data_IF_612665431477
#
_entry.id   IF_612665431477
#
_cell.length_a   1.000
_cell.length_b   1.000
_cell.length_c   1.000
_cell.angle_alpha   90.00
_cell.angle_beta   90.00
_cell.angle_gamma   90.00
#
_symmetry.space_group_name_H-M   'P 1'
#
loop_
_entity.id
_entity.type
_entity.pdbx_description
1 polymer ?
#
# COMPACT_ATOMS: atom_id res chain seq x y z
N UNK A 1 28.14 -45.49 13.20
CA UNK A 1 27.08 -45.98 12.79
C UNK A 1 25.93 -44.80 13.19
N UNK A 2 25.83 -43.98 14.28
CA UNK A 2 24.83 -43.39 14.62
C UNK A 2 24.73 -42.07 13.65
N UNK A 3 25.76 -41.59 12.63
CA UNK A 3 26.14 -40.13 12.03
C UNK A 3 25.24 -40.56 10.68
N UNK A 4 24.97 -41.46 9.85
CA UNK A 4 24.65 -41.58 8.50
C UNK A 4 25.94 -41.63 7.67
N UNK A 5 26.98 -40.70 7.81
CA UNK A 5 27.95 -40.45 7.22
C UNK A 5 29.44 -40.51 7.36
N UNK A 6 30.59 -40.87 6.77
CA UNK A 6 31.91 -40.43 7.17
C UNK A 6 32.67 -39.52 6.16
N UNK A 7 34.02 -38.84 6.35
CA UNK A 7 34.53 -38.19 5.93
C UNK A 7 36.15 -38.55 5.59
N UNK A 8 35.99 -38.40 4.32
CA UNK A 8 37.31 -39.01 4.07
C UNK A 8 38.61 -38.85 4.54
N UNK A 9 38.57 -38.10 5.58
CA UNK A 9 39.52 -37.98 6.32
C UNK A 9 39.70 -38.70 7.62
N UNK A 10 38.33 -39.04 8.53
CA UNK A 10 37.89 -40.34 9.47
C UNK A 10 38.26 -41.00 9.51
N UNK A 11 38.00 -41.86 7.79
CA UNK A 11 38.12 -42.55 7.27
C UNK A 11 39.40 -43.46 6.99
N UNK A 12 40.24 -42.39 6.39
CA UNK A 12 41.98 -42.57 6.71
C UNK A 12 42.53 -42.45 7.44
N UNK A 13 42.02 -41.66 8.80
CA UNK A 13 42.80 -41.82 10.43
C UNK A 13 42.11 -43.05 10.58
N UNK A 14 41.37 -43.56 10.49
CA UNK A 14 40.43 -44.65 11.05
C UNK A 14 41.50 -46.50 10.57
N UNK A 15 41.78 -45.87 9.06
CA UNK A 15 42.85 -47.00 8.67
C UNK A 15 44.12 -47.21 8.89
N UNK A 16 44.51 -45.88 9.68
CA UNK A 16 46.03 -46.05 9.84
C UNK A 16 46.97 -45.97 9.05
N UNK A 17 48.18 -45.20 9.32
CA UNK A 17 49.03 -44.75 7.90
C UNK A 17 49.73 -46.20 7.30
N UNK A 18 49.67 -47.27 8.05
CA UNK A 18 50.54 -48.55 7.43
C UNK A 18 49.30 -49.40 6.66
N UNK A 19 48.02 -49.22 6.63
CA UNK A 19 47.05 -49.96 5.86
C UNK A 19 46.64 -49.05 4.85
N UNK A 20 46.77 -47.59 4.46
CA UNK A 20 46.73 -46.90 3.06
C UNK A 20 47.00 -47.29 1.50
N UNK A 21 46.95 -49.03 1.77
CA UNK A 21 46.95 -49.40 0.41
C UNK A 21 45.69 -48.71 -0.47
N UNK A 22 45.69 -48.60 -2.24
CA UNK A 22 45.01 -48.72 -2.85
C UNK A 22 43.59 -49.47 -2.91
N UNK A 23 43.97 -50.50 -2.57
CA UNK A 23 43.38 -52.05 -2.44
C UNK A 23 42.88 -52.35 -1.38
N UNK A 24 43.23 -51.48 0.09
CA UNK A 24 42.63 -51.45 1.23
C UNK A 24 41.54 -50.33 1.29
N UNK A 25 41.71 -49.44 0.80
CA UNK A 25 40.89 -47.97 0.46
C UNK A 25 39.75 -48.79 -0.34
N UNK A 26 40.22 -49.09 -1.37
CA UNK A 26 38.76 -50.04 -2.11
C UNK A 26 37.94 -50.54 -1.60
N UNK A 27 38.41 -51.62 -0.80
CA UNK A 27 38.00 -52.60 0.26
C UNK A 27 36.99 -51.80 1.46
N UNK A 28 37.36 -50.86 1.93
CA UNK A 28 37.23 -50.20 2.55
C UNK A 28 35.48 -49.51 2.21
N UNK A 29 35.98 -49.02 1.03
CA UNK A 29 34.72 -47.91 0.64
C UNK A 29 33.54 -48.89 -0.20
N UNK A 30 33.84 -50.37 -0.64
CA UNK A 30 32.29 -51.32 -0.59
C UNK A 30 32.13 -51.67 0.53
N UNK A 31 32.63 -51.67 1.49
CA UNK A 31 31.97 -52.02 3.03
C UNK A 31 31.13 -50.71 3.22
N UNK A 32 31.73 -49.57 3.28
CA UNK A 32 31.03 -48.54 3.62
C UNK A 32 29.36 -48.78 3.02
N UNK A 33 30.04 -48.42 1.27
CA UNK A 33 28.54 -48.52 0.89
C UNK A 33 27.30 -49.28 1.26
N UNK A 34 27.89 -50.99 0.98
CA UNK A 34 26.91 -51.99 1.36
C UNK A 34 26.31 -51.81 2.45
N UNK A 35 27.21 -50.93 3.81
CA UNK A 35 26.44 -50.57 5.30
C UNK A 35 25.48 -49.44 5.22
N UNK A 36 25.32 -48.85 3.75
CA UNK A 36 24.48 -47.91 3.64
C UNK A 36 24.73 -46.27 4.05
N UNK A 37 26.38 -46.12 4.77
CA UNK A 37 26.88 -44.66 4.62
C UNK A 37 27.40 -44.18 3.89
N UNK A 38 27.00 -43.01 4.13
CA UNK A 38 27.58 -41.51 2.69
C UNK A 38 28.82 -41.18 2.79
N UNK A 39 29.94 -41.30 1.94
CA UNK A 39 31.09 -40.90 1.87
C UNK A 39 30.72 -39.33 1.57
N UNK A 40 31.22 -38.26 2.21
CA UNK A 40 31.44 -37.08 1.62
C UNK A 40 33.06 -36.89 1.75
N UNK A 41 33.21 -35.37 0.95
CA UNK A 41 34.42 -34.68 1.45
C UNK A 41 34.71 -33.89 2.28
N UNK A 42 33.36 -33.11 2.98
CA UNK A 42 33.14 -32.18 3.76
C UNK A 42 31.74 -32.24 4.74
N UNK A 43 31.79 -31.97 6.04
CA UNK A 43 30.75 -31.60 6.39
C UNK A 43 29.46 -31.36 6.27
N UNK A 44 29.80 -30.37 5.50
CA UNK A 44 28.91 -29.02 4.86
C UNK A 44 28.29 -29.62 3.80
N UNK A 45 28.79 -30.94 2.87
CA UNK A 45 28.63 -31.40 1.61
C UNK A 45 26.89 -32.57 1.91
N UNK A 46 27.23 -33.33 3.24
CA UNK A 46 25.94 -33.91 3.85
C UNK A 46 24.72 -33.50 3.99
N UNK A 47 25.19 -32.16 4.64
CA UNK A 47 23.73 -31.31 4.65
C UNK A 47 23.01 -30.64 3.14
N UNK A 48 23.96 -30.68 2.47
CA UNK A 48 23.28 -30.25 1.14
C UNK A 48 22.88 -31.73 0.50
N UNK A 49 23.46 -32.82 0.44
CA UNK A 49 23.33 -33.94 0.15
C UNK A 49 21.76 -34.17 0.65
N UNK A 50 21.41 -34.05 2.30
CA UNK A 50 20.64 -34.48 2.91
C UNK A 50 19.20 -33.65 2.53
N UNK A 51 19.19 -31.94 2.18
CA UNK A 51 18.53 -31.48 2.09
C UNK A 51 17.78 -31.56 0.37
N UNK A 52 18.95 -31.93 -0.38
CA UNK A 52 18.69 -32.37 -1.77
C UNK A 52 17.94 -33.79 -2.11
N UNK A 53 18.09 -34.51 -1.32
CA UNK A 53 17.30 -35.91 -0.98
C UNK A 53 16.02 -35.41 -0.58
N UNK A 54 15.65 -34.66 0.60
CA UNK A 54 14.63 -34.50 1.14
C UNK A 54 13.90 -33.76 -0.04
N UNK A 55 14.38 -32.78 -0.68
CA UNK A 55 13.71 -31.82 -1.62
C UNK A 55 12.97 -33.14 -2.75
N UNK A 56 13.93 -33.66 -3.07
CA UNK A 56 13.47 -35.12 -4.18
C UNK A 56 12.51 -35.72 -3.33
N UNK A 57 12.09 -36.18 -2.40
CA UNK A 57 11.03 -37.21 -1.76
C UNK A 57 10.01 -36.10 -1.14
N UNK A 58 10.23 -34.64 -1.29
CA UNK A 58 9.05 -33.83 -1.38
C UNK A 58 8.41 -34.15 -3.08
N UNK A 59 9.14 -34.02 -3.66
CA UNK A 59 8.96 -34.22 -5.24
C UNK A 59 8.10 -35.86 -6.19
N UNK A 60 8.30 -36.53 -5.06
CA UNK A 60 7.86 -37.81 -5.26
C UNK A 60 6.13 -37.83 -4.77
N UNK A 61 5.87 -36.61 -4.41
CA UNK A 61 4.19 -36.21 -3.98
C UNK A 61 4.06 -35.02 -4.91
N UNK A 62 3.84 -35.94 -6.47
CA UNK A 62 3.32 -34.77 -6.89
C UNK A 62 1.81 -35.21 -6.44
N UNK A 63 1.52 -34.21 -5.75
CA UNK A 63 0.15 -34.23 -4.93
C UNK A 63 -0.77 -33.49 -6.48
N UNK A 64 -1.36 -34.57 -7.53
CA UNK A 64 -1.85 -34.35 -8.67
C UNK A 64 -2.77 -32.93 -8.39
N UNK A 65 -2.08 -31.74 -9.48
CA UNK A 65 -2.66 -30.82 -9.34
C UNK A 65 -4.55 -31.02 -9.74
N UNK A 66 -4.75 -31.14 -9.05
CA UNK A 66 -6.15 -31.55 -9.54
C UNK A 66 -6.44 -30.40 -10.09
N UNK A 67 -7.24 -29.95 -11.30
CA UNK A 67 -7.51 -28.62 -12.04
C UNK A 67 -8.89 -28.54 -11.44
N UNK A 68 -9.60 -29.10 -10.56
CA UNK A 68 -10.84 -28.54 -9.52
C UNK A 68 -10.31 -27.54 -9.19
N UNK A 69 -11.23 -25.84 -9.72
CA UNK A 69 -11.11 -24.46 -8.87
C UNK A 69 -11.92 -25.10 -6.93
N UNK A 70 -12.65 -25.95 -6.91
CA UNK A 70 -12.88 -26.17 -5.54
C UNK A 70 -12.27 -26.42 -4.34
N UNK A 71 -10.80 -27.42 -4.85
CA UNK A 71 -9.94 -28.10 -3.85
C UNK A 71 -9.11 -27.37 -4.22
N UNK A 72 -8.49 -26.18 -4.77
CA UNK A 72 -7.73 -25.20 -5.20
C UNK A 72 -8.32 -23.78 -4.50
N UNK A 73 -9.30 -23.71 -4.47
CA UNK A 73 -9.98 -22.83 -3.19
C UNK A 73 -9.83 -23.56 -1.85
N UNK A 74 -10.72 -24.42 -1.54
CA UNK A 74 -10.28 -24.85 -0.53
C UNK A 74 -9.05 -25.16 0.35
N UNK A 75 -8.30 -25.49 -0.51
CA UNK A 75 -6.22 -25.13 -0.11
C UNK A 75 -5.56 -24.25 0.35
N UNK A 76 -6.45 -22.70 -0.17
CA UNK A 76 -5.97 -21.82 -0.13
C UNK A 76 -6.81 -20.82 1.06
N UNK A 77 -7.99 -21.41 1.49
CA UNK A 77 -8.59 -20.70 2.33
C UNK A 77 -8.12 -21.32 3.47
N UNK A 78 -7.38 -22.85 3.67
CA UNK A 78 -7.67 -23.58 4.87
C UNK A 78 -6.01 -23.24 5.12
N UNK A 79 -5.50 -22.60 4.52
CA UNK A 79 -4.57 -21.60 4.62
C UNK A 79 -4.00 -20.81 5.76
N UNK A 80 -5.28 -20.02 5.87
CA UNK A 80 -5.52 -18.58 6.77
C UNK A 80 -6.86 -19.22 7.67
N UNK A 81 -5.56 -18.42 8.67
CA UNK A 81 -7.00 -18.28 9.90
C UNK A 81 -7.66 -17.42 9.55
N UNK A 82 -8.99 -17.51 10.30
CA UNK A 82 -10.31 -16.89 10.30
C UNK A 82 -9.55 -15.62 11.61
N UNK A 83 -10.14 -14.26 11.02
CA UNK A 83 -10.12 -13.46 11.99
C UNK A 83 -11.09 -13.35 12.96
N UNK A 84 -10.76 -12.63 14.27
CA UNK A 84 -11.65 -12.70 15.64
C UNK A 84 -12.04 -11.13 15.14
N UNK A 85 -13.00 -11.28 15.59
CA UNK A 85 -14.21 -9.69 15.73
C UNK A 85 -12.94 -8.58 15.89
N UNK A 86 -12.01 -8.95 17.06
CA UNK A 86 -11.46 -7.94 17.70
C UNK A 86 -9.87 -7.32 16.72
N UNK A 87 -9.48 -8.70 16.12
CA UNK A 87 -8.74 -8.39 14.64
C UNK A 87 -9.02 -7.78 13.37
N UNK A 88 -9.92 -7.67 13.08
CA UNK A 88 -11.35 -7.20 12.47
C UNK A 88 -11.41 -5.59 12.68
N UNK A 89 -11.58 -5.87 13.95
CA UNK A 89 -11.87 -4.07 14.09
C UNK A 89 -10.57 -3.64 14.14
N UNK A 90 -9.33 -3.84 14.95
CA UNK A 90 -8.04 -2.90 14.64
C UNK A 90 -7.40 -3.01 13.71
N UNK A 91 -7.71 -3.67 12.42
CA UNK A 91 -7.52 -3.98 10.96
C UNK A 91 -8.45 -2.63 10.59
N UNK A 92 -9.44 -2.52 10.27
CA UNK A 92 -10.22 -1.39 10.26
C UNK A 92 -9.94 0.15 10.31
N UNK A 93 -9.55 0.17 12.04
CA UNK A 93 -8.99 1.46 12.31
C UNK A 93 -7.94 1.50 12.08
N UNK A 94 -6.86 0.60 11.83
CA UNK A 94 -5.47 0.87 10.93
C UNK A 94 -6.00 1.39 9.63
N UNK A 95 -6.64 0.68 8.66
CA UNK A 95 -7.35 1.30 6.99
C UNK A 95 -7.44 3.17 7.28
N UNK A 96 -8.48 3.36 8.51
CA UNK A 96 -8.69 4.47 8.76
C UNK A 96 -7.61 5.58 9.06
N UNK A 97 -7.32 5.47 9.93
CA UNK A 97 -5.98 6.08 10.34
C UNK A 97 -5.07 6.11 9.11
N UNK A 98 -4.67 5.35 8.59
CA UNK A 98 -3.60 5.22 7.17
C UNK A 98 -4.71 6.39 6.10
N UNK A 99 -5.83 6.06 6.05
CA UNK A 99 -6.78 6.99 4.81
C UNK A 99 -6.52 8.68 5.25
N UNK A 100 -6.99 8.69 6.46
CA UNK A 100 -6.78 9.89 7.20
C UNK A 100 -5.72 10.46 7.07
N UNK A 101 -4.39 9.85 7.16
CA UNK A 101 -2.70 10.59 7.20
C UNK A 101 -2.55 11.26 5.81
N UNK A 102 -3.04 9.93 4.61
CA UNK A 102 -2.85 9.82 2.98
C UNK A 102 -3.69 11.29 2.70
N UNK A 103 -4.87 11.10 3.23
CA UNK A 103 -5.95 12.42 3.05
C UNK A 103 -5.51 13.85 3.37
N UNK A 104 -4.46 14.17 4.70
CA UNK A 104 -4.04 15.15 5.31
C UNK A 104 -2.57 15.58 4.48
N UNK A 105 -1.97 14.49 4.37
CA UNK A 105 -0.91 14.94 3.07
C UNK A 105 -1.18 15.39 1.81
N UNK A 106 -2.34 14.55 0.90
CA UNK A 106 -2.80 15.32 -0.16
C UNK A 106 -3.41 16.32 -0.39
N UNK A 107 -4.07 16.49 0.72
CA UNK A 107 -4.75 18.74 1.40
C UNK A 107 -3.74 19.46 1.45
N UNK A 108 -2.44 18.93 1.49
CA UNK A 108 -1.55 20.24 1.56
C UNK A 108 -0.85 20.24 0.52
N UNK A 109 -0.69 19.53 -0.61
CA UNK A 109 -0.43 19.59 -1.95
C UNK A 109 -1.16 20.61 -3.04
N UNK A 110 0.01 21.17 -3.72
CA UNK A 110 -0.22 22.35 -4.57
C UNK A 110 -0.73 20.92 -6.17
N UNK A 111 -0.28 19.96 -6.28
CA UNK A 111 -0.12 19.12 -7.08
C UNK A 111 -1.84 18.71 -7.23
N UNK A 112 -2.63 17.95 -6.15
CA UNK A 112 -3.88 18.09 -5.88
C UNK A 112 -4.65 19.05 -5.92
N UNK A 113 -4.40 20.44 -5.50
CA UNK A 113 -4.98 21.55 -5.93
C UNK A 113 -5.07 21.82 -7.52
N UNK A 114 -4.41 21.67 -7.69
CA UNK A 114 -3.82 22.17 -9.30
C UNK A 114 -5.41 20.65 -10.31
N UNK A 115 -5.26 19.60 -9.37
CA UNK A 115 -6.07 18.44 -9.98
C UNK A 115 -7.65 18.88 -9.57
N UNK A 116 -7.91 19.61 -8.56
CA UNK A 116 -9.21 20.21 -8.06
C UNK A 116 -9.56 21.28 -8.98
N UNK A 117 -8.48 22.00 -9.89
CA UNK A 117 -8.90 23.32 -10.63
C UNK A 117 -9.13 22.44 -11.95
N UNK A 118 -8.48 21.22 -12.28
CA UNK A 118 -9.31 20.55 -13.52
C UNK A 118 -10.71 20.15 -13.50
N UNK A 119 -10.63 19.35 -12.21
CA UNK A 119 -12.06 18.59 -11.91
C UNK A 119 -13.32 19.93 -12.04
N UNK A 120 -13.06 21.24 -11.45
CA UNK A 120 -14.09 21.87 -11.56
C UNK A 120 -14.60 22.37 -12.91
N UNK A 121 -13.23 22.64 -13.53
CA UNK A 121 -13.78 22.71 -15.06
C UNK A 121 -14.36 21.95 -15.71
N UNK A 122 -14.00 20.80 -15.82
CA UNK A 122 -14.78 19.80 -16.13
C UNK A 122 -16.09 19.13 -16.09
N UNK A 123 -16.12 19.44 -14.49
CA UNK A 123 -17.36 19.18 -14.14
C UNK A 123 -18.29 20.41 -14.51
N UNK A 124 -17.84 21.86 -14.72
CA UNK A 124 -18.58 22.43 -15.23
C UNK A 124 -19.05 22.31 -17.03
N UNK A 125 -18.38 22.11 -17.65
CA UNK A 125 -18.49 21.30 -19.16
C UNK A 125 -18.69 20.36 -19.33
N UNK A 126 -19.31 19.36 -18.00
CA UNK A 126 -20.38 17.94 -18.39
C UNK A 126 -19.08 16.96 -18.70
N UNK A 127 -17.42 17.33 -19.00
CA UNK A 127 -16.77 16.10 -19.22
C UNK A 127 -16.01 15.56 -18.74
N UNK A 128 -16.57 15.37 -17.86
CA UNK A 128 -16.68 14.11 -16.72
C UNK A 128 -17.75 14.12 -15.94
N UNK A 129 -17.97 12.65 -15.59
CA UNK A 129 -19.37 12.50 -14.53
C UNK A 129 -18.75 12.42 -13.45
N UNK A 130 -20.18 12.48 -12.22
CA UNK A 130 -19.86 12.91 -10.64
C UNK A 130 -19.53 11.54 -10.16
N UNK A 131 -19.56 10.64 -10.45
CA UNK A 131 -19.13 9.21 -10.20
C UNK A 131 -17.52 8.87 -10.39
N UNK A 132 -16.93 9.38 -11.16
CA UNK A 132 -15.66 9.22 -11.88
C UNK A 132 -14.69 9.48 -10.62
N UNK A 133 -15.19 10.75 -9.47
CA UNK A 133 -14.01 11.50 -8.77
C UNK A 133 -14.62 11.22 -7.49
N UNK A 134 -16.28 10.98 -7.09
CA UNK A 134 -16.49 10.47 -5.92
C UNK A 134 -16.90 9.02 -6.00
N UNK A 135 -17.01 8.58 -4.71
CA UNK A 135 -17.69 7.30 -4.27
C UNK A 135 -19.67 7.85 -4.10
N UNK A 136 -20.41 7.61 -5.15
CA UNK A 136 -21.65 7.78 -4.87
C UNK A 136 -22.34 6.98 -3.83
N UNK A 137 -21.99 5.51 -3.76
CA UNK A 137 -22.92 5.30 -2.64
C UNK A 137 -22.62 5.30 -1.49
N UNK A 138 -21.53 5.54 -0.85
CA UNK A 138 -21.02 5.76 0.27
C UNK A 138 -21.95 7.38 0.40
N UNK A 139 -21.65 8.14 -0.07
CA UNK A 139 -22.11 9.76 -0.03
C UNK A 139 -23.69 9.83 -0.03
N UNK A 140 -24.49 9.22 -0.63
CA UNK A 140 -25.91 8.26 -0.76
C UNK A 140 -26.40 8.35 0.62
N UNK A 141 -26.05 7.15 0.99
CA UNK A 141 -26.26 6.45 2.44
C UNK A 141 -25.99 8.05 3.68
N UNK A 142 -24.87 8.45 2.96
CA UNK A 142 -24.56 9.76 4.42
C UNK A 142 -25.70 10.52 4.45
N UNK A 143 -26.10 10.70 3.55
CA UNK A 143 -27.00 12.27 3.21
C UNK A 143 -28.41 11.55 3.36
N UNK A 144 -29.20 9.58 3.43
CA UNK A 144 -29.99 9.32 4.00
C UNK A 144 -30.43 9.39 5.44
N UNK A 145 -28.90 9.05 6.36
CA UNK A 145 -28.86 9.26 7.30
C UNK A 145 -28.93 10.67 7.84
N UNK A 146 -28.65 11.48 7.40
CA UNK A 146 -28.78 13.24 7.88
C UNK A 146 -29.57 13.83 7.65
N UNK A 147 -30.33 13.71 6.65
CA UNK A 147 -31.60 14.01 6.06
C UNK A 147 -32.96 14.40 6.36
N UNK A 148 -33.65 15.05 6.55
CA UNK A 148 -35.18 14.86 6.91
C UNK A 148 -35.91 13.33 6.91
N UNK A 149 -35.86 12.94 5.60
CA UNK A 149 -36.77 11.25 5.75
C UNK A 149 -35.85 10.36 6.61
N UNK A 150 -34.81 10.87 7.11
CA UNK A 150 -34.30 9.54 8.44
C UNK A 150 -35.37 9.97 9.88
N UNK A 151 -36.46 11.12 10.01
CA UNK A 151 -37.25 10.84 10.99
C UNK A 151 -38.58 9.89 10.56
N UNK A 152 -38.55 10.02 9.52
CA UNK A 152 -39.99 9.49 8.79
C UNK A 152 -39.98 7.91 9.04
N UNK A 153 -38.28 6.68 8.92
CA UNK A 153 -38.39 5.69 9.21
C UNK A 153 -38.48 4.96 11.08
N UNK A 154 -38.17 5.84 11.71
CA UNK A 154 -38.23 5.37 12.78
C UNK A 154 -39.42 5.23 13.94
N UNK A 155 -40.67 6.46 13.60
CA UNK A 155 -41.91 6.41 13.77
C UNK A 155 -43.01 5.56 13.68
N UNK A 156 -42.27 4.52 12.71
CA UNK A 156 -43.59 3.61 11.89
C UNK A 156 -43.20 2.29 12.49
N UNK A 157 -42.54 1.86 14.12
CA UNK A 157 -43.24 -0.04 14.69
C UNK A 157 -44.30 0.10 15.56
N UNK A 158 -45.56 0.12 14.73
CA UNK A 158 -46.36 -0.36 15.97
C UNK A 158 -47.42 -0.88 14.95
N UNK A 159 -47.77 -2.03 14.70
CA UNK A 159 -48.86 -2.63 14.04
C UNK A 159 -48.89 -3.62 12.77
N UNK A 160 -48.80 -4.86 12.80
CA UNK A 160 -49.31 -5.93 12.29
C UNK A 160 -50.35 -5.74 11.30
N UNK A 161 -49.81 -6.50 10.01
CA UNK A 161 -50.69 -7.01 9.13
C UNK A 161 -50.32 -7.88 7.85
N UNK A 162 -50.35 -9.29 8.72
CA UNK A 162 -50.10 -10.47 7.73
C UNK A 162 -51.47 -10.36 6.59
N UNK A 163 -50.39 -10.11 5.12
CA UNK A 163 -51.12 -11.08 3.65
C UNK A 163 -51.15 -9.33 2.74
N UNK A 164 -50.02 -9.48 1.96
CA UNK A 164 -49.73 -9.54 0.52
C UNK A 164 -48.65 -9.51 -0.17
N UNK A 165 -48.25 -10.89 -0.69
CA UNK A 165 -48.10 -11.23 -1.69
C UNK A 165 -46.78 -10.20 -2.76
N UNK A 166 -45.64 -10.91 -2.28
CA UNK A 166 -44.31 -10.60 -3.05
C UNK A 166 -44.55 -10.34 -4.73
N UNK A 167 -44.36 -8.69 -4.66
CA UNK A 167 -44.10 -8.63 -6.11
C UNK A 167 -43.63 -6.98 -5.72
N UNK A 168 -42.82 -6.22 -4.27
CA UNK A 168 -42.54 -4.66 -3.93
C UNK A 168 -41.45 -4.55 -3.88
N UNK A 169 -40.06 -5.33 -3.59
CA UNK A 169 -38.89 -5.74 -3.71
C UNK A 169 -37.99 -4.51 -4.49
N UNK A 170 -38.54 -4.42 -5.90
CA UNK A 170 -37.50 -3.94 -6.81
C UNK A 170 -37.90 -1.83 -6.76
N UNK A 171 -38.85 -1.80 -6.44
CA UNK A 171 -38.87 -0.26 -6.12
C UNK A 171 -38.53 0.88 -5.52
N UNK A 172 -37.60 0.21 -4.53
CA UNK A 172 -36.58 0.97 -3.34
C UNK A 172 -34.96 1.31 -4.31
N UNK A 173 -34.93 0.62 -4.46
CA UNK A 173 -33.35 0.95 -5.41
C UNK A 173 -33.37 2.17 -6.76
N UNK A 174 -32.92 3.45 -6.31
CA UNK A 174 -32.85 4.72 -7.56
C UNK A 174 -31.77 4.50 -8.01
N UNK A 175 -32.17 4.18 -9.41
CA UNK A 175 -31.03 4.42 -10.72
C UNK A 175 -29.43 5.19 -10.26
N UNK A 176 -28.62 4.30 -10.29
CA UNK A 176 -27.57 5.14 -10.46
C UNK A 176 -27.37 6.59 -11.08
N UNK A 177 -27.77 6.96 -12.24
CA UNK A 177 -27.97 8.40 -12.69
C UNK A 177 -29.16 9.04 -12.08
N UNK A 178 -29.76 8.59 -11.15
CA UNK A 178 -30.71 9.45 -10.10
C UNK A 178 -30.12 9.80 -8.88
N UNK A 179 -29.19 8.96 -8.39
CA UNK A 179 -28.72 9.50 -7.36
C UNK A 179 -27.36 10.35 -7.98
N UNK A 180 -26.78 10.21 -9.09
CA UNK A 180 -25.86 11.04 -9.56
C UNK A 180 -26.46 12.70 -9.38
N UNK A 181 -27.30 12.74 -10.24
CA UNK A 181 -28.22 13.90 -10.87
C UNK A 181 -28.73 14.86 -9.29
N UNK A 182 -29.02 13.97 -8.19
CA UNK A 182 -29.17 14.59 -6.73
C UNK A 182 -28.16 15.13 -5.79
N UNK A 183 -26.69 14.39 -6.10
CA UNK A 183 -25.95 14.55 -5.38
C UNK A 183 -25.07 15.79 -6.25
N UNK A 184 -25.01 15.80 -7.96
CA UNK A 184 -24.33 16.64 -8.63
C UNK A 184 -24.15 18.33 -8.17
N UNK A 185 -24.88 18.59 -7.87
CA UNK A 185 -25.41 20.33 -7.20
C UNK A 185 -24.68 20.11 -5.89
N UNK A 186 -24.50 19.26 -5.29
CA UNK A 186 -23.72 19.42 -3.50
C UNK A 186 -22.45 19.18 -3.79
N UNK A 187 -21.90 18.11 -5.35
CA UNK A 187 -20.36 18.32 -5.39
C UNK A 187 -19.75 19.48 -6.02
N UNK A 188 -20.67 20.09 -6.80
CA UNK A 188 -20.39 20.82 -7.27
C UNK A 188 -20.03 21.94 -7.00
N UNK A 189 -20.53 22.27 -6.01
CA UNK A 189 -20.68 23.79 -4.19
C UNK A 189 -19.57 23.05 -3.63
N UNK A 190 -19.13 22.00 -3.64
CA UNK A 190 -18.19 21.76 -2.41
C UNK A 190 -16.76 21.71 -3.65
N UNK A 191 -16.66 21.20 -4.77
CA UNK A 191 -15.52 21.17 -5.29
C UNK A 191 -15.39 22.84 -6.04
N UNK A 192 -16.22 23.77 -5.96
CA UNK A 192 -15.85 24.92 -6.07
C UNK A 192 -15.20 25.83 -4.79
N UNK A 193 -15.90 25.60 -3.56
CA UNK A 193 -15.30 25.58 -2.20
C UNK A 193 -13.93 25.36 -2.17
N UNK A 194 -13.62 24.43 -2.55
CA UNK A 194 -12.11 23.84 -2.20
C UNK A 194 -11.34 24.19 -3.38
N UNK A 195 -11.35 24.17 -4.46
CA UNK A 195 -10.87 25.54 -5.99
C UNK A 195 -10.36 27.02 -4.92
N UNK A 196 -11.44 27.77 -4.57
CA UNK A 196 -11.46 29.00 -4.27
C UNK A 196 -10.50 28.93 -3.26
N UNK A 197 -10.51 27.75 -1.71
CA UNK A 197 -9.79 27.57 -0.41
C UNK A 197 -8.26 27.34 -1.22
N UNK A 198 -8.26 26.24 -2.28
CA UNK A 198 -7.02 26.25 -2.62
C UNK A 198 -6.06 27.02 -3.52
N UNK A 199 -6.91 28.52 -3.70
CA UNK A 199 -6.09 29.47 -4.54
C UNK A 199 -5.65 30.27 -3.26
N UNK A 200 -6.13 30.22 -1.85
CA UNK A 200 -5.74 30.95 -0.97
C UNK A 200 -4.52 30.47 -0.50
N UNK A 201 -4.31 28.84 0.07
CA UNK A 201 -3.49 27.90 0.12
C UNK A 201 -2.20 28.01 -0.83
N UNK A 202 -2.19 27.87 -1.91
CA UNK A 202 -0.88 28.68 -2.99
C UNK A 202 -0.55 30.18 -2.85
N UNK A 203 -1.44 30.68 -2.39
CA UNK A 203 -0.79 32.12 -2.19
C UNK A 203 0.19 32.14 -0.94
N UNK A 204 -0.45 31.35 0.24
CA UNK A 204 0.39 31.45 1.41
C UNK A 204 1.25 30.30 1.42
N UNK A 205 1.27 29.46 0.31
CA UNK A 205 2.46 28.90 0.20
C UNK A 205 3.66 29.24 -0.52
N UNK A 206 3.47 29.95 -1.35
CA UNK A 206 4.19 30.80 -2.52
C UNK A 206 4.75 32.18 -1.25
N UNK A 207 4.06 32.78 -0.33
CA UNK A 207 4.56 33.88 0.37
C UNK A 207 5.71 32.93 1.70
N UNK A 208 5.46 32.03 1.94
CA UNK A 208 6.36 30.84 3.12
C UNK A 208 7.50 30.59 2.27
N UNK A 209 7.57 30.27 0.85
CA UNK A 209 8.69 29.97 0.47
C UNK A 209 9.47 31.12 0.22
N UNK A 210 9.02 32.58 -0.42
CA UNK A 210 9.63 33.71 -0.32
C UNK A 210 10.40 33.91 0.78
N UNK A 211 9.40 33.75 1.76
CA UNK A 211 9.92 34.27 3.25
C UNK A 211 11.73 33.07 3.48
N UNK A 212 11.24 32.29 2.95
CA UNK A 212 12.15 31.65 3.48
C UNK A 212 13.76 31.57 2.47
N UNK A 213 13.22 31.52 0.87
CA UNK A 213 14.16 32.39 0.36
C UNK A 213 14.93 33.55 0.70
N UNK A 214 14.15 34.25 1.38
CA UNK A 214 14.80 35.52 1.78
C UNK A 214 15.46 35.76 3.42
N UNK A 215 15.37 34.48 3.82
CA UNK A 215 15.67 34.20 5.34
C UNK A 215 14.49 35.09 6.60
N UNK A 216 13.52 35.28 5.77
CA UNK A 216 12.59 36.29 6.79
C UNK A 216 11.61 35.36 7.50
N UNK A 217 11.13 35.56 8.81
CA UNK A 217 10.27 34.97 9.47
C UNK A 217 9.09 34.92 9.23
N UNK A 218 8.10 33.68 8.74
CA UNK A 218 6.56 34.17 8.59
C UNK A 218 6.05 34.47 9.57
N UNK A 219 5.18 35.14 9.52
CA UNK A 219 4.29 36.05 10.50
C UNK A 219 3.40 34.89 11.70
N UNK A 220 3.61 34.63 12.55
CA UNK A 220 2.72 33.82 13.04
C UNK A 220 0.91 33.91 13.31
N UNK A 221 0.75 35.27 12.94
CA UNK A 221 -0.96 35.37 11.88
C UNK A 221 -1.52 34.84 11.36
N UNK A 222 -0.34 34.68 10.16
CA UNK A 222 -0.46 34.14 9.08
C UNK A 222 -0.17 32.81 8.83
N UNK A 223 0.10 31.95 10.02
CA UNK A 223 0.38 30.31 10.32
C UNK A 223 -0.92 30.33 10.85
N UNK A 224 -1.06 30.53 11.34
CA UNK A 224 -2.80 30.13 12.33
C UNK A 224 -3.68 30.26 10.88
N UNK A 225 -3.84 31.38 10.51
CA UNK A 225 -4.63 31.57 8.95
C UNK A 225 -4.32 30.13 7.67
N UNK A 226 -3.00 29.84 7.67
CA UNK A 226 -2.58 28.36 7.30
C UNK A 226 -3.28 27.30 7.21
N UNK A 227 -3.07 27.16 8.73
CA UNK A 227 -3.74 26.07 9.53
C UNK A 227 -4.97 26.11 9.35
N UNK A 228 -5.65 27.10 9.41
CA UNK A 228 -7.34 26.90 9.43
C UNK A 228 -7.82 26.59 7.92
N UNK A 229 -6.98 27.14 7.04
CA UNK A 229 -7.63 26.76 5.51
C UNK A 229 -7.26 25.19 5.58
N UNK A 230 -6.15 24.24 5.74
CA UNK A 230 -5.56 23.46 5.80
C UNK A 230 -6.69 22.47 6.02
N UNK A 231 -7.16 22.81 7.78
CA UNK A 231 -8.63 21.84 8.26
C UNK A 231 -9.33 22.17 7.30
N UNK A 232 -9.93 23.45 6.95
CA UNK A 232 -11.24 23.32 6.01
C UNK A 232 -11.28 22.50 4.63
N UNK A 233 -10.25 23.07 3.79
CA UNK A 233 -9.79 21.88 3.19
C UNK A 233 -9.84 20.62 3.22
N UNK A 234 -9.23 19.80 4.22
CA UNK A 234 -9.66 18.45 4.97
C UNK A 234 -10.73 17.71 5.39
N UNK A 235 -11.48 18.59 5.93
CA UNK A 235 -13.26 18.80 5.98
C UNK A 235 -13.58 18.60 4.74
N UNK A 236 -13.64 19.51 4.08
CA UNK A 236 -14.29 19.47 2.77
C UNK A 236 -14.20 18.23 1.76
N UNK A 237 -12.77 17.86 1.69
CA UNK A 237 -12.30 16.71 1.43
C UNK A 237 -12.61 15.08 2.14
N UNK A 238 -12.85 15.54 3.07
CA UNK A 238 -13.51 14.12 3.39
C UNK A 238 -15.04 14.28 3.53
N UNK A 239 -15.65 15.46 3.53
CA UNK A 239 -16.99 15.44 3.20
C UNK A 239 -16.92 14.76 1.41
N UNK A 240 -16.29 14.73 0.58
CA UNK A 240 -16.10 14.17 -0.48
C UNK A 240 -16.57 13.10 -0.88
N UNK A 241 -15.86 12.13 0.02
CA UNK A 241 -15.29 10.85 -0.17
C UNK A 241 -15.09 10.37 -1.52
N UNK A 242 -13.84 10.78 -1.82
CA UNK A 242 -13.36 10.73 -3.14
C UNK A 242 -13.07 9.44 -3.36
N UNK A 243 -13.81 8.38 -4.31
CA UNK A 243 -13.18 7.25 -5.19
C UNK A 243 -11.71 6.61 -4.38
N UNK A 244 -11.34 5.22 -4.63
CA UNK A 244 -10.48 4.55 -4.34
C UNK A 244 -9.71 4.96 -5.19
N UNK A 245 -9.94 4.96 -6.64
CA UNK A 245 -9.21 4.57 -8.08
C UNK A 245 -8.60 6.11 -8.12
N UNK A 246 -9.32 7.51 -7.89
CA UNK A 246 -9.00 8.96 -7.52
C UNK A 246 -8.04 9.07 -6.60
N UNK A 247 -8.25 8.33 -5.33
CA UNK A 247 -7.37 8.66 -4.68
C UNK A 247 -5.99 7.86 -5.26
N UNK A 248 -5.61 7.02 -5.31
CA UNK A 248 -4.66 5.99 -6.06
C UNK A 248 -3.92 7.01 -6.95
N UNK A 249 -4.71 7.65 -8.11
CA UNK A 249 -4.35 8.36 -9.09
C UNK A 249 -3.46 9.53 -8.20
N UNK A 250 -3.99 10.39 -7.39
CA UNK A 250 -3.23 11.61 -7.02
C UNK A 250 -2.06 11.24 -6.16
N UNK A 251 -2.20 10.46 -5.70
CA UNK A 251 -0.89 9.48 -5.14
C UNK A 251 0.17 9.20 -5.95
N UNK A 252 -0.17 8.63 -7.38
CA UNK A 252 0.79 7.93 -8.17
C UNK A 252 1.35 9.15 -8.60
N UNK A 253 0.54 10.44 -8.91
CA UNK A 253 0.78 12.13 -9.38
C UNK A 253 2.44 12.25 -8.12
N UNK A 254 1.80 12.00 -7.26
CA UNK A 254 3.02 12.37 -6.44
C UNK A 254 4.52 12.04 -6.58
N UNK A 255 3.92 10.36 -6.51
CA UNK A 255 4.91 9.38 -6.80
C UNK A 255 6.01 10.02 -8.49
N UNK A 256 5.05 10.25 -9.36
CA UNK A 256 5.71 10.35 -10.59
C UNK A 256 7.11 11.67 -9.97
N UNK A 257 6.35 12.97 -9.51
CA UNK A 257 6.78 14.28 -9.41
C UNK A 257 8.19 13.89 -8.32
N UNK A 258 7.91 13.12 -7.31
CA UNK A 258 8.89 12.96 -6.29
C UNK A 258 10.37 12.27 -7.19
N UNK A 259 9.68 10.95 -8.20
CA UNK A 259 10.92 10.39 -8.62
C UNK A 259 11.58 11.39 -9.44
N UNK A 260 10.91 12.21 -10.32
CA UNK A 260 11.93 13.83 -10.95
C UNK A 260 12.67 14.44 -10.12
N UNK A 261 12.41 14.56 -8.92
CA UNK A 261 13.27 15.30 -7.77
C UNK A 261 14.40 14.50 -7.74
N UNK A 262 14.06 13.12 -7.50
CA UNK A 262 14.93 12.42 -6.42
C UNK A 262 16.02 11.96 -8.14
N UNK A 263 15.98 12.01 -9.39
CA UNK A 263 16.85 12.05 -10.39
C UNK A 263 17.65 13.21 -10.33
N UNK A 264 17.01 14.32 -10.06
CA UNK A 264 17.60 15.48 -10.37
C UNK A 264 18.82 15.77 -9.21
N UNK A 265 18.57 14.90 -8.05
CA UNK A 265 19.38 15.26 -7.00
C UNK A 265 20.65 14.28 -6.85
N UNK A 266 20.27 12.92 -7.55
CA UNK A 266 21.32 12.30 -7.75
C UNK A 266 21.91 12.67 -9.22
N UNK A 267 21.87 13.31 -9.69
CA UNK A 267 22.37 14.15 -11.19
C UNK A 267 23.83 15.15 -10.09
N UNK A 268 23.19 16.30 -9.52
CA UNK A 268 23.49 17.06 -8.35
C UNK A 268 24.53 16.45 -7.73
N UNK A 269 24.43 15.47 -7.33
CA UNK A 269 25.25 14.65 -6.03
C UNK A 269 26.80 13.81 -6.85
N UNK A 270 26.20 13.61 -8.62
CA UNK A 270 27.03 13.04 -9.55
C UNK A 270 27.92 14.29 -9.96
N UNK A 271 27.57 15.25 -10.22
CA UNK A 271 28.18 16.44 -10.25
C UNK A 271 29.01 17.09 -9.05
N UNK A 272 28.95 17.47 -8.20
CA UNK A 272 29.72 17.12 -6.95
C UNK A 272 30.65 16.32 -6.68
N UNK A 273 30.55 14.93 -6.84
CA UNK A 273 31.38 13.74 -6.77
C UNK A 273 32.66 13.98 -8.12
N UNK A 274 32.17 14.71 -9.17
CA UNK A 274 32.75 15.04 -10.33
C UNK A 274 34.06 16.26 -9.82
N UNK A 275 33.17 16.47 -8.95
CA UNK A 275 34.47 18.04 -8.69
C UNK A 275 35.22 17.77 -7.43
N UNK A 276 35.20 16.46 -7.32
CA UNK A 276 35.60 15.70 -6.09
C UNK A 276 35.43 16.01 -4.52
N UNK A 277 34.53 16.56 -4.65
CA UNK A 277 33.47 17.05 -3.08
C UNK A 277 33.05 15.43 -2.70
N UNK A 278 33.49 14.52 -1.50
CA UNK A 278 33.07 13.68 -0.80
C UNK A 278 31.47 13.64 -0.32
N UNK A 279 30.77 12.51 -1.03
CA UNK A 279 29.21 12.37 -1.03
C UNK A 279 28.56 12.65 0.59
N UNK A 280 29.65 12.26 1.55
CA UNK A 280 29.04 12.80 3.01
C UNK A 280 29.30 14.05 3.40
N UNK A 281 30.00 14.76 2.67
CA UNK A 281 30.29 16.40 2.55
C UNK A 281 28.99 16.78 1.76
N UNK A 282 29.01 16.34 0.87
CA UNK A 282 27.62 16.98 -0.40
C UNK A 282 26.44 16.75 0.75
N UNK A 283 26.61 15.73 1.55
CA UNK A 283 24.79 15.15 2.12
C UNK A 283 24.58 16.56 3.00
N UNK A 284 26.04 16.43 4.08
CA UNK A 284 25.83 17.59 5.17
C UNK A 284 25.12 18.85 5.42
N UNK A 285 25.54 19.27 3.76
CA UNK A 285 25.54 20.65 3.35
C UNK A 285 24.21 20.97 2.55
N UNK A 286 23.81 19.48 2.38
CA UNK A 286 22.66 19.52 1.20
C UNK A 286 21.33 19.47 2.20
N UNK A 287 21.27 18.57 3.07
CA UNK A 287 19.58 18.34 4.15
C UNK A 287 19.84 19.48 4.93
N UNK A 288 18.68 20.08 4.48
CA UNK A 288 18.00 21.50 5.33
C UNK A 288 17.98 22.66 4.45
N UNK A 289 18.63 22.55 3.15
CA UNK A 289 18.93 23.69 2.37
C UNK A 289 18.81 23.63 0.78
N UNK A 290 17.85 22.85 1.09
CA UNK A 290 17.44 22.08 -0.69
C UNK A 290 17.32 23.53 -1.23
N UNK A 291 16.43 24.34 -1.05
CA UNK A 291 15.81 25.34 -1.73
C UNK A 291 16.23 27.13 -1.67
N UNK A 292 18.03 26.42 -0.52
CA UNK A 292 17.97 28.39 -0.12
C UNK A 292 19.74 27.91 -1.43
N UNK A 293 19.30 29.27 -2.34
CA UNK A 293 20.00 29.54 -3.37
C UNK A 293 21.60 29.87 -3.06
N UNK A 294 21.80 30.61 -1.93
CA UNK A 294 23.38 30.25 -1.41
C UNK A 294 23.73 28.86 -1.10
#
# INVERSE_FOLDING_TARGET
>A
THRGFITHEELSKSLGKRNLSDENLSQAFIHILNEGIVLVEKKSDFKVLRKKENSSKDEGKTIEKSDDPIRMYLREMGGVELLSREGEIAIAKRIEAGKDVMLIALSQSPITAQQFFDWDQKLQSDEILVREIIDIDTNYMEDENTGPSAKQKNAGEDEKDENSSDDSDDDFNPTLAAMESEIKPKVLKTVHLLTKDYRKLIKYQKEKLECVINSKIFSSAKEKGYEKIVNDILENIKSLQLSPSVLEELVQKHYVENKKIISLEGNLLRLAMNQKIPRNEFIKFYIGNEINPN
#
